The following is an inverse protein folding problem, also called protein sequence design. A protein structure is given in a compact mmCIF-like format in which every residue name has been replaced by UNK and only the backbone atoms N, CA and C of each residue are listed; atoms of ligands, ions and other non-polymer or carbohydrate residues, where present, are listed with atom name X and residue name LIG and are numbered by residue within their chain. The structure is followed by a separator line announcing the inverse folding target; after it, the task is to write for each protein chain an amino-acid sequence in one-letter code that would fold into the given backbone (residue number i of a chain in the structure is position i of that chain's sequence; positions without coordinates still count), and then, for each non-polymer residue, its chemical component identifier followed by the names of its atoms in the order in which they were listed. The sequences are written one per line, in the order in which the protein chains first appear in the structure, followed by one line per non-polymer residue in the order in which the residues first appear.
data_IF_097612957769
#
_entry.id   IF_097612957769
#
_cell.length_a   1.000
_cell.length_b   1.000
_cell.length_c   1.000
_cell.angle_alpha   90.00
_cell.angle_beta   90.00
_cell.angle_gamma   90.00
#
_symmetry.space_group_name_H-M   'P 1'
#
loop_
_entity.id
_entity.type
_entity.pdbx_description
1 polymer ?
#
# COMPACT_ATOMS: atom_id res chain seq x y z
N UNK A 1 29.85 13.53 -16.94
CA UNK A 1 29.08 13.54 -17.72
C UNK A 1 27.53 12.87 -17.20
N UNK A 2 26.33 13.54 -17.16
CA UNK A 2 25.40 12.82 -16.55
C UNK A 2 25.06 11.16 -18.03
N UNK A 3 23.94 10.40 -17.53
CA UNK A 3 23.74 9.19 -17.93
C UNK A 3 22.87 9.59 -19.09
N UNK A 4 21.77 10.43 -19.47
CA UNK A 4 21.40 10.83 -20.34
C UNK A 4 22.15 11.70 -21.10
N UNK A 5 23.18 12.83 -21.01
CA UNK A 5 23.94 13.27 -22.20
C UNK A 5 24.99 12.60 -22.52
N UNK A 6 24.90 11.51 -22.02
CA UNK A 6 26.65 10.08 -22.48
C UNK A 6 25.80 9.42 -23.27
N UNK A 7 24.47 9.09 -23.27
CA UNK A 7 23.73 8.03 -24.06
C UNK A 7 23.39 9.23 -25.55
N UNK A 8 22.97 10.45 -25.38
CA UNK A 8 22.81 11.29 -26.38
C UNK A 8 24.39 11.32 -27.32
N UNK A 9 25.96 11.21 -26.56
CA UNK A 9 26.57 11.67 -27.06
C UNK A 9 27.21 10.31 -28.13
N UNK A 10 26.77 9.03 -27.13
CA UNK A 10 26.88 7.90 -27.77
C UNK A 10 26.31 7.58 -29.03
N UNK A 11 24.87 7.83 -29.29
CA UNK A 11 23.92 7.67 -30.33
C UNK A 11 24.70 8.83 -31.66
N UNK A 12 24.43 9.64 -31.06
CA UNK A 12 25.58 10.84 -32.04
C UNK A 12 27.30 9.81 -33.00
N UNK A 13 27.54 9.44 -31.92
CA UNK A 13 28.86 8.56 -32.14
C UNK A 13 28.54 7.86 -33.70
N UNK A 14 27.94 6.84 -32.77
CA UNK A 14 27.59 5.46 -33.48
C UNK A 14 26.52 5.98 -34.89
N UNK A 15 25.60 7.02 -35.04
CA UNK A 15 25.65 7.65 -36.35
C UNK A 15 26.69 7.98 -37.08
N UNK A 16 27.55 8.67 -37.07
CA UNK A 16 28.51 9.21 -37.43
C UNK A 16 29.61 8.46 -38.00
N UNK A 17 29.81 7.40 -37.06
CA UNK A 17 30.55 6.50 -37.63
C UNK A 17 30.43 5.03 -37.13
N UNK A 18 29.13 4.48 -38.49
CA UNK A 18 28.76 2.93 -37.68
C UNK A 18 29.31 1.84 -37.94
N UNK A 19 30.74 1.66 -38.38
CA UNK A 19 31.63 0.91 -38.68
C UNK A 19 32.76 0.88 -37.85
N UNK A 20 32.94 1.63 -37.06
CA UNK A 20 33.75 1.34 -35.68
C UNK A 20 33.51 -0.39 -34.82
N UNK A 21 34.90 -0.40 -34.78
CA UNK A 21 35.16 -1.94 -34.58
C UNK A 21 34.54 -2.02 -32.45
N UNK A 22 34.35 -0.61 -32.15
CA UNK A 22 34.06 -0.66 -30.73
C UNK A 22 31.71 -0.95 -30.51
N UNK A 23 31.62 -1.33 -31.62
CA UNK A 23 30.30 -1.41 -32.10
C UNK A 23 30.14 -3.18 -31.90
N UNK A 24 31.46 -3.89 -31.62
CA UNK A 24 31.09 -5.26 -32.10
C UNK A 24 31.93 -5.87 -30.88
N UNK A 25 32.42 -5.09 -30.23
CA UNK A 25 33.64 -5.44 -28.71
C UNK A 25 32.95 -5.44 -27.67
N UNK A 26 32.63 -6.16 -27.34
CA UNK A 26 32.02 -6.59 -25.75
C UNK A 26 32.59 -6.08 -24.50
N UNK A 27 34.12 -5.17 -24.78
CA UNK A 27 34.24 -4.42 -23.82
C UNK A 27 33.42 -3.29 -24.24
N UNK A 28 33.46 -2.45 -25.12
CA UNK A 28 33.09 -1.50 -25.55
C UNK A 28 31.63 -1.33 -24.93
N UNK A 29 31.21 -2.42 -25.69
CA UNK A 29 30.02 -2.59 -25.17
C UNK A 29 29.25 -2.17 -23.63
N UNK A 30 29.88 -2.89 -22.91
CA UNK A 30 29.74 -3.01 -21.80
C UNK A 30 29.59 -1.51 -21.17
N UNK A 31 30.99 -1.48 -21.47
CA UNK A 31 31.61 0.08 -20.58
C UNK A 31 30.56 1.20 -21.02
N UNK A 32 30.06 1.15 -22.40
CA UNK A 32 28.45 2.09 -22.83
C UNK A 32 27.55 1.85 -22.20
N UNK A 33 27.43 0.87 -21.87
CA UNK A 33 25.50 0.02 -20.90
C UNK A 33 25.93 0.64 -19.86
N UNK A 34 27.24 0.79 -19.05
CA UNK A 34 27.33 0.96 -17.57
C UNK A 34 26.86 2.50 -17.63
N UNK A 35 27.84 3.15 -18.76
CA UNK A 35 27.84 4.91 -18.48
C UNK A 35 26.57 5.25 -19.14
N UNK A 36 25.65 4.50 -19.62
CA UNK A 36 24.54 4.98 -20.56
C UNK A 36 23.54 4.42 -19.25
N UNK A 37 23.58 3.60 -18.39
CA UNK A 37 22.76 3.92 -16.96
C UNK A 37 22.13 5.08 -16.17
N UNK A 38 20.55 5.47 -16.13
CA UNK A 38 20.18 6.10 -15.53
C UNK A 38 20.33 5.87 -13.98
N UNK A 39 20.30 6.48 -12.51
CA UNK A 39 20.09 6.04 -11.98
C UNK A 39 18.91 5.10 -11.41
N UNK A 40 18.01 5.33 -12.05
CA UNK A 40 16.84 4.46 -12.05
C UNK A 40 16.44 3.08 -12.47
N UNK A 41 17.94 2.81 -13.60
CA UNK A 41 17.59 1.66 -14.42
C UNK A 41 18.43 1.13 -13.40
N UNK A 42 17.62 -0.53 -13.95
CA UNK A 42 18.26 -1.72 -12.93
C UNK A 42 19.62 -2.06 -13.99
N UNK A 43 20.77 -2.43 -13.48
CA UNK A 43 22.14 -2.56 -13.89
C UNK A 43 22.41 -4.23 -14.36
N UNK A 44 22.57 -4.02 -15.47
CA UNK A 44 23.56 -5.70 -16.04
C UNK A 44 23.62 -6.66 -14.90
N UNK A 45 22.87 -7.30 -14.81
CA UNK A 45 23.11 -8.49 -13.45
C UNK A 45 22.73 -8.07 -11.89
N UNK A 46 22.13 -6.94 -12.00
CA UNK A 46 21.91 -6.76 -10.87
C UNK A 46 19.73 -7.44 -10.57
N UNK A 47 20.10 -7.85 -9.13
CA UNK A 47 18.59 -8.62 -9.41
C UNK A 47 17.63 -7.37 -8.64
N UNK A 48 16.44 -7.73 -9.31
CA UNK A 48 15.70 -6.60 -8.87
C UNK A 48 15.36 -6.36 -7.83
N UNK A 49 15.85 -7.26 -6.40
CA UNK A 49 15.97 -6.75 -5.17
C UNK A 49 17.13 -5.30 -4.85
N UNK A 50 18.19 -6.23 -5.49
CA UNK A 50 19.39 -5.29 -5.29
C UNK A 50 18.99 -3.51 -5.93
N UNK A 51 18.09 -3.71 -6.90
CA UNK A 51 17.80 -2.44 -7.85
C UNK A 51 17.23 -1.43 -6.81
N UNK A 52 15.69 -2.52 -6.59
CA UNK A 52 15.10 -1.48 -5.75
C UNK A 52 15.69 -1.01 -4.15
N UNK A 53 15.98 -1.79 -3.47
CA UNK A 53 17.52 -1.71 -2.25
C UNK A 53 18.23 -0.15 -2.34
N UNK A 54 18.73 -0.02 -3.83
CA UNK A 54 19.89 0.52 -3.61
C UNK A 54 18.71 1.91 -4.34
N UNK A 55 17.67 1.93 -5.28
CA UNK A 55 17.15 2.81 -6.17
C UNK A 55 16.37 3.48 -5.18
N UNK A 56 15.65 2.31 -3.94
CA UNK A 56 14.30 3.32 -3.49
C UNK A 56 14.42 3.52 -2.00
N UNK A 57 16.22 2.80 -1.04
CA UNK A 57 16.49 3.02 0.27
C UNK A 57 15.95 4.67 0.30
N UNK A 58 15.37 5.20 1.51
CA UNK A 58 15.12 6.36 2.09
C UNK A 58 16.40 6.90 2.30
N UNK A 59 16.70 8.41 1.48
CA UNK A 59 18.03 9.05 1.95
C UNK A 59 18.02 9.31 3.13
N UNK A 60 19.37 9.60 3.55
CA UNK A 60 19.43 10.01 5.04
C UNK A 60 18.77 11.16 5.36
N UNK A 61 18.79 12.59 3.93
CA UNK A 61 17.97 13.88 4.57
C UNK A 61 16.37 13.83 4.19
N UNK A 62 16.17 13.22 3.07
CA UNK A 62 14.50 12.65 2.91
C UNK A 62 13.58 12.69 4.00
N UNK A 63 12.80 13.82 3.83
CA UNK A 63 11.68 13.29 5.25
C UNK A 63 10.88 12.28 4.81
N UNK A 64 9.99 11.83 5.55
CA UNK A 64 9.03 10.57 4.98
C UNK A 64 8.04 11.23 4.21
N UNK A 65 7.34 12.55 3.72
CA UNK A 65 6.95 13.01 3.03
C UNK A 65 7.37 12.99 1.66
N UNK A 66 8.31 13.72 1.80
CA UNK A 66 9.62 13.63 0.36
C UNK A 66 9.44 11.97 -0.08
N UNK A 67 9.54 11.08 0.83
CA UNK A 67 10.16 9.55 0.35
C UNK A 67 8.97 8.30 -0.10
N UNK A 68 7.75 9.31 0.97
CA UNK A 68 6.27 8.33 0.04
C UNK A 68 5.59 8.86 -1.08
N UNK A 69 5.65 10.04 -1.27
CA UNK A 69 5.79 10.46 -3.01
C UNK A 69 6.70 10.32 -3.82
N UNK A 70 7.81 9.92 -3.53
CA UNK A 70 9.04 9.35 -4.90
C UNK A 70 8.22 7.55 -4.46
N UNK A 71 8.15 7.11 -3.89
CA UNK A 71 7.65 5.65 -4.15
C UNK A 71 6.57 5.66 -4.67
N UNK A 72 5.38 6.17 -4.16
CA UNK A 72 4.33 6.37 -5.10
C UNK A 72 4.10 7.10 -6.47
N UNK A 73 5.03 7.90 -6.61
CA UNK A 73 5.17 8.51 -7.94
C UNK A 73 5.39 7.27 -9.04
N UNK A 74 4.14 7.31 -10.01
CA UNK A 74 4.67 6.33 -11.40
C UNK A 74 5.82 6.95 -12.34
N UNK A 75 6.38 5.93 -12.38
CA UNK A 75 7.40 6.14 -13.31
C UNK A 75 7.14 6.51 -14.90
N UNK A 76 7.60 7.17 -15.74
CA UNK A 76 7.26 7.01 -17.26
C UNK A 76 7.16 5.60 -17.94
N UNK A 77 6.26 5.47 -19.10
CA UNK A 77 5.60 4.70 -19.08
C UNK A 77 5.74 3.09 -18.40
N UNK A 78 5.30 2.95 -16.89
CA UNK A 78 5.05 2.22 -16.19
C UNK A 78 3.08 1.56 -16.27
N UNK A 79 3.62 0.52 -16.42
CA UNK A 79 2.10 -0.28 -16.49
C UNK A 79 1.44 -0.07 -14.74
N UNK A 80 -0.09 -0.76 -15.01
CA UNK A 80 -0.35 -0.47 -13.65
C UNK A 80 -0.47 -2.30 -13.20
N UNK A 81 0.35 -3.17 -13.67
CA UNK A 81 0.46 -3.71 -13.30
C UNK A 81 2.15 -4.22 -12.20
N UNK A 82 2.66 -3.11 -13.16
CA UNK A 82 4.15 -2.50 -12.65
C UNK A 82 4.51 -2.03 -11.82
N UNK A 83 3.55 -1.25 -11.31
CA UNK A 83 3.12 0.01 -10.50
C UNK A 83 2.93 -0.56 -9.37
N UNK A 84 1.77 -1.37 -9.51
CA UNK A 84 1.72 -1.78 -7.73
C UNK A 84 2.97 -3.30 -7.58
N UNK A 85 2.95 -3.87 -8.42
CA UNK A 85 4.36 -4.55 -7.96
C UNK A 85 5.68 -4.16 -7.12
N UNK A 86 5.48 -3.05 -8.09
CA UNK A 86 6.82 -2.39 -7.80
C UNK A 86 6.35 -1.98 -5.87
N UNK A 87 5.31 -1.50 -5.59
CA UNK A 87 4.93 -0.83 -4.40
C UNK A 87 5.02 -2.24 -3.77
N UNK A 88 4.37 -3.32 -3.88
CA UNK A 88 3.93 -4.61 -3.00
C UNK A 88 5.89 -4.47 -2.43
N UNK A 89 6.72 -4.76 -3.71
CA UNK A 89 8.01 -5.29 -3.04
C UNK A 89 8.65 -4.64 -2.61
N UNK A 90 8.43 -3.22 -2.51
CA UNK A 90 9.25 -2.56 -2.07
C UNK A 90 8.07 -2.29 -0.51
N UNK A 91 7.10 -2.40 -0.07
CA UNK A 91 6.80 -3.05 1.06
C UNK A 91 6.99 -3.71 1.90
N UNK A 92 7.58 -5.33 0.99
CA UNK A 92 8.29 -6.39 1.58
C UNK A 92 9.80 -6.46 2.20
N UNK A 93 10.26 -5.19 1.17
CA UNK A 93 11.73 -5.02 1.23
C UNK A 93 11.93 -4.34 2.47
N UNK A 94 10.97 -3.25 2.80
CA UNK A 94 10.91 -2.18 4.16
C UNK A 94 10.03 -2.24 4.89
N UNK A 95 9.92 -3.02 5.13
CA UNK A 95 8.86 -3.57 6.26
C UNK A 95 8.48 -2.43 7.57
N UNK A 96 9.37 -1.84 7.80
CA UNK A 96 9.34 -1.23 9.35
C UNK A 96 9.35 0.42 8.76
N UNK A 97 9.04 0.72 7.52
CA UNK A 97 9.43 2.33 7.25
C UNK A 97 7.82 2.72 7.44
N UNK A 98 8.19 4.06 8.22
CA UNK A 98 7.07 4.54 8.40
C UNK A 98 6.23 4.78 7.80
N UNK A 99 6.15 5.05 6.27
CA UNK A 99 5.54 5.55 4.61
C UNK A 99 4.36 4.95 4.69
N UNK A 100 4.51 3.17 5.31
CA UNK A 100 3.29 2.63 5.16
C UNK A 100 2.34 3.33 5.36
N UNK A 101 2.16 3.84 6.42
CA UNK A 101 1.26 4.36 7.25
C UNK A 101 0.56 5.32 6.60
N UNK A 102 -0.98 5.66 6.68
CA UNK A 102 -1.23 5.71 5.47
C UNK A 102 -2.35 6.93 6.26
N UNK A 103 -2.43 8.28 5.71
CA UNK A 103 -2.87 9.35 6.24
C UNK A 103 -4.32 9.54 5.57
N UNK A 104 -5.52 10.25 6.38
CA UNK A 104 -6.80 10.00 6.04
C UNK A 104 -7.48 10.26 4.87
N UNK A 105 -6.30 11.14 3.74
CA UNK A 105 -6.35 11.23 1.99
C UNK A 105 -6.26 10.41 1.59
N UNK A 106 -5.26 9.27 2.01
CA UNK A 106 -4.49 8.64 0.62
C UNK A 106 -3.76 9.43 0.04
N UNK A 107 -2.99 10.52 0.50
CA UNK A 107 -2.51 11.93 -0.21
C UNK A 107 -1.58 11.47 -1.85
N UNK A 108 -0.92 10.47 -1.07
CA UNK A 108 -0.02 9.83 -2.37
C UNK A 108 -0.69 8.71 -2.78
N UNK A 109 -1.45 7.63 -1.79
CA UNK A 109 -1.28 6.31 -2.00
C UNK A 109 -2.92 5.83 -3.01
N UNK A 110 -3.64 6.55 -3.38
CA UNK A 110 -5.21 6.18 -3.68
C UNK A 110 -5.01 5.48 -4.87
N UNK A 111 -4.11 5.78 -6.11
CA UNK A 111 -3.99 5.57 -7.05
C UNK A 111 -3.55 4.15 -7.03
N UNK A 112 -3.15 3.69 -6.11
CA UNK A 112 -2.09 2.08 -5.81
C UNK A 112 -3.37 1.22 -5.11
N UNK A 113 -4.21 1.82 -4.47
CA UNK A 113 -5.15 1.08 -3.28
C UNK A 113 -6.36 1.21 -4.50
N UNK A 114 -6.59 1.62 -5.53
CA UNK A 114 -8.02 1.95 -6.33
C UNK A 114 -7.19 1.29 -7.31
N UNK A 115 -5.68 0.62 -7.33
CA UNK A 115 -5.24 -0.50 -8.44
C UNK A 115 -5.51 -2.26 -7.81
N UNK A 116 -5.20 -1.86 -6.56
CA UNK A 116 -4.60 -3.31 -5.46
C UNK A 116 -6.02 -3.74 -5.82
N UNK A 117 -6.96 -2.89 -5.43
CA UNK A 117 -8.17 -3.76 -4.78
C UNK A 117 -9.44 -3.16 -6.57
N UNK A 118 -8.45 -3.22 -7.36
CA UNK A 118 -9.03 -2.93 -8.75
C UNK A 118 -10.57 -4.21 -9.38
N UNK A 119 -11.64 -4.66 -9.60
CA UNK A 119 -12.87 -5.53 -10.13
C UNK A 119 -11.70 -5.79 -11.21
N UNK A 120 -11.77 -7.43 -11.24
CA UNK A 120 -11.38 -7.99 -12.46
C UNK A 120 -12.31 -8.13 -13.33
N UNK A 121 -11.92 -8.27 -15.01
CA UNK A 121 -12.96 -8.27 -16.30
C UNK A 121 -13.47 -9.17 -16.12
N UNK A 122 -15.09 -8.92 -15.87
CA UNK A 122 -15.99 -9.59 -16.07
C UNK A 122 -16.54 -10.43 -14.47
N UNK A 123 -15.81 -9.90 -13.27
CA UNK A 123 -15.83 -10.12 -11.95
C UNK A 123 -17.37 -9.35 -11.64
N UNK A 124 -18.29 -10.78 -11.10
CA UNK A 124 -19.53 -10.28 -10.49
C UNK A 124 -19.34 -9.45 -9.04
N UNK A 125 -20.72 -8.53 -9.25
CA UNK A 125 -20.27 -8.14 -7.59
C UNK A 125 -20.49 -8.58 -6.32
N UNK A 126 -20.58 -9.98 -6.62
CA UNK A 126 -20.62 -10.60 -5.05
C UNK A 126 -19.50 -11.49 -4.78
N UNK A 127 -18.40 -11.63 -6.17
CA UNK A 127 -17.23 -12.15 -6.11
C UNK A 127 -15.82 -11.15 -5.30
N UNK A 128 -16.44 -9.92 -6.43
CA UNK A 128 -15.55 -8.87 -6.35
C UNK A 128 -15.51 -8.36 -4.59
N UNK A 129 -17.06 -8.27 -3.92
CA UNK A 129 -17.04 -7.47 -2.60
C UNK A 129 -16.85 -8.66 -1.59
N UNK A 130 -16.52 -9.70 -1.89
CA UNK A 130 -16.14 -10.64 -1.02
C UNK A 130 -14.85 -11.10 -0.71
N UNK A 131 -13.73 -10.52 -2.00
CA UNK A 131 -12.53 -10.59 -1.92
C UNK A 131 -12.41 -9.19 -1.42
N UNK A 132 -13.10 -8.22 -1.54
CA UNK A 132 -12.55 -7.11 -0.72
C UNK A 132 -12.64 -7.34 1.44
N UNK A 133 -13.93 -7.78 1.31
CA UNK A 133 -14.02 -7.79 2.56
C UNK A 133 -13.27 -9.23 3.73
N UNK A 134 -12.71 -10.54 2.60
CA UNK A 134 -11.91 -11.55 2.95
C UNK A 134 -10.30 -11.06 3.70
N UNK A 135 -10.31 -11.59 4.81
CA UNK A 135 -9.58 -11.42 5.83
C UNK A 135 -7.93 -12.34 5.11
N UNK A 136 -7.34 -11.61 4.98
CA UNK A 136 -6.25 -12.48 4.43
C UNK A 136 -4.90 -13.14 5.76
N UNK A 137 -4.37 -14.32 5.94
CA UNK A 137 -3.81 -15.59 6.71
C UNK A 137 -2.77 -14.55 7.47
N UNK A 138 -2.34 -13.45 7.04
CA UNK A 138 -1.20 -12.65 7.93
C UNK A 138 -1.50 -11.66 8.47
N UNK A 139 -3.00 -11.46 8.50
CA UNK A 139 -3.94 -10.08 8.49
C UNK A 139 -4.17 -10.03 9.89
N UNK A 140 -3.66 -9.31 10.55
CA UNK A 140 -4.51 -9.05 12.33
C UNK A 140 -5.42 -8.45 12.06
N UNK A 141 -6.00 -7.95 13.35
CA UNK A 141 -7.74 -7.08 13.52
C UNK A 141 -6.89 -5.58 12.67
N UNK A 142 -5.68 -5.14 13.31
CA UNK A 142 -5.27 -3.79 13.31
C UNK A 142 -5.52 -3.81 11.44
N UNK A 143 -4.81 -4.80 11.05
CA UNK A 143 -4.42 -4.57 9.29
C UNK A 143 -5.89 -4.73 8.55
N UNK A 144 -6.65 -5.46 8.98
CA UNK A 144 -7.57 -5.64 8.72
C UNK A 144 -8.60 -4.52 8.47
N UNK A 145 -8.84 -3.95 9.98
CA UNK A 145 -9.35 -2.63 9.88
C UNK A 145 -9.13 -0.99 8.84
N UNK A 146 -7.61 -1.17 8.92
CA UNK A 146 -6.88 -0.40 8.13
C UNK A 146 -7.44 -0.83 6.50
N UNK A 147 -7.45 -1.97 6.10
CA UNK A 147 -7.45 -1.98 5.25
C UNK A 147 -9.21 -2.03 4.67
N UNK A 148 -10.11 -2.40 5.57
CA UNK A 148 -11.36 -1.80 5.26
C UNK A 148 -11.35 -0.22 5.29
N UNK A 149 -10.77 0.22 6.24
CA UNK A 149 -10.92 2.20 5.97
C UNK A 149 -10.30 2.76 4.78
N UNK A 150 -8.89 1.90 4.19
CA UNK A 150 -8.66 2.24 2.95
C UNK A 150 -10.27 2.29 1.67
N UNK A 151 -10.43 0.69 1.94
CA UNK A 151 -11.29 0.69 0.68
C UNK A 151 -12.76 1.70 0.97
N UNK A 152 -13.21 1.63 1.90
CA UNK A 152 -14.57 2.76 2.33
C UNK A 152 -13.93 4.13 1.70
N UNK A 153 -12.59 4.77 1.25
CA UNK A 153 -11.91 5.80 0.94
C UNK A 153 -11.82 6.02 -0.42
N UNK A 154 -11.06 5.03 -0.97
CA UNK A 154 -11.01 4.25 -2.30
C UNK A 154 -12.45 4.35 -2.93
N UNK A 155 -13.73 3.20 -2.47
CA UNK A 155 -14.66 2.90 -3.06
C UNK A 155 -15.92 3.26 -2.15
N UNK A 156 -16.13 4.36 -1.74
CA UNK A 156 -17.23 5.34 -0.38
C UNK A 156 -18.63 4.16 -1.76
N UNK A 157 -18.85 4.39 -2.49
CA UNK A 157 -20.19 4.53 -3.18
C UNK A 157 -20.33 2.91 -3.78
N UNK A 158 -19.56 1.43 -3.24
CA UNK A 158 -20.16 -0.06 -2.97
C UNK A 158 -21.25 0.00 -2.46
N UNK A 159 -22.09 -0.82 -3.45
CA UNK A 159 -23.50 -1.24 -1.92
C UNK A 159 -23.25 -2.27 -1.06
N UNK A 160 -21.96 -2.63 -0.68
CA UNK A 160 -21.69 -3.99 0.04
C UNK A 160 -21.94 -2.87 1.23
N UNK A 161 -21.39 -1.61 1.66
CA UNK A 161 -21.28 -0.73 2.83
C UNK A 161 -22.75 -0.94 2.99
N UNK A 162 -23.59 -1.09 2.33
CA UNK A 162 -25.47 -1.27 3.15
C UNK A 162 -25.73 -2.70 2.90
N UNK A 163 -25.05 -3.44 2.69
CA UNK A 163 -25.66 -4.64 2.70
C UNK A 163 -25.05 -5.62 3.79
N UNK A 164 -25.97 -5.80 4.56
CA UNK A 164 -25.97 -7.08 6.07
C UNK A 164 -24.95 -8.20 5.79
N UNK A 165 -24.97 -8.43 4.48
CA UNK A 165 -23.74 -10.05 4.05
C UNK A 165 -22.45 -9.22 4.39
N UNK A 166 -22.18 -8.47 4.00
CA UNK A 166 -20.78 -8.12 3.83
C UNK A 166 -20.25 -7.25 5.43
N UNK A 167 -21.34 -6.64 6.05
CA UNK A 167 -20.86 -6.01 6.56
C UNK A 167 -21.32 -6.85 8.18
N UNK A 168 -21.88 -8.11 8.25
CA UNK A 168 -21.36 -8.98 9.27
C UNK A 168 -19.97 -9.77 8.81
N UNK A 169 -19.42 -10.09 7.92
CA UNK A 169 -18.22 -10.48 7.88
C UNK A 169 -17.18 -9.25 8.16
N UNK A 170 -17.35 -8.11 7.82
CA UNK A 170 -16.33 -7.38 8.21
C UNK A 170 -16.53 -6.82 9.56
N UNK A 171 -17.94 -6.71 10.27
CA UNK A 171 -17.79 -7.42 11.81
C UNK A 171 -16.76 -8.26 12.12
N UNK A 172 -17.42 -9.25 12.07
CA UNK A 172 -16.38 -10.39 12.63
C UNK A 172 -14.59 -10.49 12.83
N UNK A 173 -14.64 -10.24 11.10
CA UNK A 173 -13.08 -9.89 11.68
C UNK A 173 -12.46 -8.52 11.94
N UNK A 174 -13.29 -7.87 12.22
CA UNK A 174 -12.99 -6.12 13.29
C UNK A 174 -12.64 -6.58 14.40
N UNK A 175 -12.85 -8.07 15.08
CA UNK A 175 -13.57 -8.07 16.50
C UNK A 175 -12.03 -8.64 17.00
N UNK A 176 -11.53 -8.42 17.82
CA UNK A 176 -10.22 -9.06 18.51
C UNK A 176 -11.21 -10.60 18.99
N UNK A 177 -10.57 -11.62 18.46
CA UNK A 177 -10.50 -12.99 18.26
C UNK A 177 -10.23 -12.59 19.97
N UNK A 178 -10.84 -13.86 20.82
CA UNK A 178 -11.23 -13.31 21.56
C UNK A 178 -10.04 -13.29 22.94
N UNK A 179 -9.81 -11.92 23.10
CA UNK A 179 -9.61 -11.14 24.63
C UNK A 179 -10.46 -11.79 25.66
N UNK A 180 -9.82 -12.81 26.84
CA UNK A 180 -11.09 -13.21 27.47
C UNK A 180 -12.10 -12.29 28.12
N UNK A 181 -12.82 -12.13 27.49
CA UNK A 181 -13.78 -10.74 27.88
C UNK A 181 -14.97 -11.94 28.31
N UNK A 182 -14.31 -11.69 30.11
CA UNK A 182 -15.48 -11.91 30.86
C UNK A 182 -17.04 -11.62 30.49
N UNK A 183 -17.41 -12.79 29.99
CA UNK A 183 -18.83 -12.31 29.77
C UNK A 183 -20.02 -13.01 30.62
N UNK A 184 -19.38 -13.33 31.86
CA UNK A 184 -20.36 -13.37 32.99
C UNK A 184 -21.63 -12.37 32.88
N UNK A 185 -22.56 -12.85 33.65
CA UNK A 185 -23.18 -11.65 34.12
C UNK A 185 -23.07 -10.96 34.54
N UNK A 186 -22.27 -10.77 35.77
CA UNK A 186 -21.32 -10.30 36.41
C UNK A 186 -20.70 -9.06 35.95
N UNK A 187 -19.97 -9.21 34.83
CA UNK A 187 -19.23 -8.41 34.03
C UNK A 187 -20.17 -7.74 33.20
N UNK A 188 -21.76 -7.76 32.40
CA UNK A 188 -22.55 -7.06 32.23
C UNK A 188 -23.45 -6.32 33.42
N UNK A 189 -23.38 -6.72 34.29
CA UNK A 189 -24.73 -6.21 35.22
C UNK A 189 -23.35 -5.10 35.86
N UNK A 190 -21.85 -4.96 36.18
CA UNK A 190 -20.92 -4.21 36.48
C UNK A 190 -20.99 -3.00 35.38
N UNK A 191 -20.85 -3.27 33.82
CA UNK A 191 -21.01 -2.77 33.12
C UNK A 191 -21.73 -2.17 32.53
N UNK A 192 -23.06 -2.51 32.51
CA UNK A 192 -24.03 -2.05 31.53
C UNK A 192 -25.44 -1.81 32.79
N UNK A 193 -25.20 -2.17 34.26
CA UNK A 193 -26.56 -1.68 34.62
C UNK A 193 -26.60 -0.26 34.86
N UNK A 194 -27.30 0.24 35.35
CA UNK A 194 -27.52 1.89 35.57
C UNK A 194 -27.90 1.87 36.96
N UNK A 195 -26.41 2.88 37.69
CA UNK A 195 -26.34 2.65 38.43
C UNK A 195 -27.77 3.49 39.52
N UNK A 196 -27.82 3.30 40.90
CA UNK A 196 -28.80 3.86 41.66
C UNK A 196 -28.94 5.11 41.58
N UNK A 197 -27.93 5.82 41.44
CA UNK A 197 -27.65 7.83 41.06
C UNK A 197 -26.95 7.75 39.77
N UNK A 198 -27.37 7.36 38.75
CA UNK A 198 -27.08 7.54 37.57
C UNK A 198 -28.60 8.17 36.92
N UNK A 199 -29.06 9.20 36.42
CA UNK A 199 -29.81 9.23 35.44
C UNK A 199 -30.18 8.60 34.37
N UNK A 200 -31.46 8.22 33.58
CA UNK A 200 -31.50 7.45 32.67
C UNK A 200 -30.90 8.13 31.49
N UNK A 201 -30.80 9.73 31.18
CA UNK A 201 -29.75 10.44 29.80
C UNK A 201 -28.17 10.11 29.90
N UNK A 202 -28.10 9.93 31.58
CA UNK A 202 -26.18 9.63 31.78
C UNK A 202 -25.72 7.95 31.73
N UNK A 203 -26.87 7.52 31.81
CA UNK A 203 -26.70 6.12 31.41
C UNK A 203 -26.65 5.60 30.02
N UNK A 204 -27.74 6.25 29.07
CA UNK A 204 -27.85 5.94 27.81
C UNK A 204 -26.19 6.46 27.41
N UNK A 205 -25.92 7.64 27.45
CA UNK A 205 -24.58 8.47 27.30
C UNK A 205 -23.52 7.48 27.39
N UNK A 206 -23.61 6.91 28.88
CA UNK A 206 -22.17 6.44 29.21
C UNK A 206 -22.09 4.83 28.42
N UNK A 207 -23.25 4.17 27.95
CA UNK A 207 -23.49 2.70 27.34
C UNK A 207 -23.09 2.83 25.60
N UNK A 208 -23.57 4.06 25.19
CA UNK A 208 -23.31 4.38 23.82
C UNK A 208 -22.03 4.60 23.79
N UNK A 209 -21.80 5.28 24.91
CA UNK A 209 -19.60 5.63 24.53
C UNK A 209 -18.93 4.71 24.82
N UNK A 210 -19.21 4.16 25.15
CA UNK A 210 -18.40 2.11 25.04
C UNK A 210 -18.85 1.13 24.28
N UNK A 211 -19.90 1.39 24.05
CA UNK A 211 -19.92 1.19 22.50
C UNK A 211 -19.67 1.25 21.24
N UNK A 212 -19.77 2.35 21.42
CA UNK A 212 -19.15 3.25 20.04
C UNK A 212 -17.65 3.07 20.31
N UNK A 213 -16.75 3.70 21.01
CA UNK A 213 -15.64 4.02 21.40
C UNK A 213 -15.42 5.61 21.60
N UNK A 214 -16.43 5.89 21.23
CA UNK A 214 -16.18 7.26 21.05
C UNK A 214 -15.92 8.32 22.72
N UNK A 215 -14.72 8.36 22.59
CA UNK A 215 -14.03 9.16 24.14
C UNK A 215 -14.62 11.05 23.98
#
# INVERSE_FOLDING_TARGET
EDAKTYKKKIGIVQKVYPDLAMWKDDKYLKIIAENSLEEDEQRPGETTEDFYKRVYAQKATESDDDYKKRVYTRRPDETDEAYVARINSLRNLFPESSIWTEDSALTYSEDYYKLLYKRVDGEDDDTYYSRLVAKGDDEDVQKYKEKIRILQQVYPDLSMWKDDKYLNIIKANSEDGPATRDTSDEYYLNNYAQKPTESDSDYKKRVYTRLTGES
#
